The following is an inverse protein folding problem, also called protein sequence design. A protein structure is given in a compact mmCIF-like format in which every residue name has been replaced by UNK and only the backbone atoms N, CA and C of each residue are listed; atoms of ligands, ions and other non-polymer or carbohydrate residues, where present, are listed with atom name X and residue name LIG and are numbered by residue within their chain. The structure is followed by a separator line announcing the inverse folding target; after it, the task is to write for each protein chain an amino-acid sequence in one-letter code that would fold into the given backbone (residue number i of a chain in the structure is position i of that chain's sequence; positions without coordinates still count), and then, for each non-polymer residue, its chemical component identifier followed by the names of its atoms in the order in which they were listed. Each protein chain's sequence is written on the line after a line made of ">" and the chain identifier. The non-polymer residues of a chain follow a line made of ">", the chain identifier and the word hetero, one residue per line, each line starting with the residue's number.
data_IF_576458500832
#
_entry.id   IF_576458500832
#
_cell.length_a   1.000
_cell.length_b   1.000
_cell.length_c   1.000
_cell.angle_alpha   90.00
_cell.angle_beta   90.00
_cell.angle_gamma   90.00
#
_symmetry.space_group_name_H-M   'P 1'
#
loop_
_entity.id
_entity.type
_entity.pdbx_description
1 polymer ?
#
# COMPACT_ATOMS: atom_id res chain seq x y z
N UNK A 1 -11.63 3.64 5.19
CA UNK A 1 -10.77 3.39 3.85
C UNK A 1 -9.42 2.31 3.63
N UNK A 2 -10.04 1.68 2.88
CA UNK A 2 -9.13 0.48 3.09
C UNK A 2 -8.21 0.34 1.18
N UNK A 3 -7.39 -0.07 1.70
CA UNK A 3 -6.08 0.18 0.05
C UNK A 3 -7.08 -0.73 -0.72
N UNK A 4 -6.16 -0.31 -2.17
CA UNK A 4 -6.94 -0.90 -3.23
C UNK A 4 -5.88 -2.53 -3.46
N UNK A 5 -6.35 -3.55 -3.16
CA UNK A 5 -5.41 -4.83 -2.83
C UNK A 5 -5.17 -5.01 -4.47
N UNK A 6 -5.62 -4.56 -5.43
CA UNK A 6 -5.91 -4.73 -6.82
C UNK A 6 -4.52 -4.10 -7.49
N UNK A 7 -4.95 -2.44 -6.61
CA UNK A 7 -3.78 -1.67 -7.42
C UNK A 7 -2.30 -2.02 -6.73
N UNK A 8 -2.41 -2.24 -5.76
CA UNK A 8 -1.21 -2.82 -4.55
C UNK A 8 -0.08 -3.68 -5.32
N UNK A 9 -0.84 -4.78 -5.69
CA UNK A 9 -0.72 -5.76 -6.66
C UNK A 9 -0.19 -5.78 -8.01
N UNK A 10 -0.89 -4.71 -8.05
CA UNK A 10 0.01 -4.62 -9.94
C UNK A 10 1.31 -3.82 -9.65
N UNK A 11 0.91 -2.92 -8.91
CA UNK A 11 2.49 -2.17 -8.09
C UNK A 11 3.46 -3.41 -8.30
N UNK A 12 3.31 -4.59 -6.77
CA UNK A 12 4.30 -5.11 -6.85
C UNK A 12 4.37 -5.88 -8.09
N UNK A 13 3.89 -6.38 -8.75
CA UNK A 13 3.82 -7.22 -10.23
C UNK A 13 5.09 -6.20 -10.63
N UNK A 14 4.55 -4.95 -11.09
CA UNK A 14 5.02 -4.33 -12.15
C UNK A 14 6.73 -4.16 -11.69
N UNK A 15 6.96 -3.92 -10.33
CA UNK A 15 8.34 -4.09 -10.10
C UNK A 15 8.76 -4.67 -9.82
N UNK A 16 8.76 -5.95 -9.99
CA UNK A 16 8.83 -7.48 -9.40
C UNK A 16 9.64 -7.70 -7.57
N UNK A 17 8.89 -6.66 -7.01
CA UNK A 17 8.97 -6.28 -5.46
C UNK A 17 7.97 -7.54 -4.67
N UNK A 18 8.09 -7.87 -3.70
CA UNK A 18 7.44 -8.58 -2.49
C UNK A 18 7.03 -6.75 -1.66
N UNK A 19 5.55 -7.95 -0.98
CA UNK A 19 4.88 -6.74 -0.30
C UNK A 19 5.41 -6.72 1.03
N UNK A 20 7.17 -7.15 1.99
CA UNK A 20 7.72 -7.33 2.69
C UNK A 20 8.74 -6.23 2.10
N UNK A 21 9.25 -6.03 0.85
CA UNK A 21 10.03 -5.19 0.04
C UNK A 21 9.34 -3.77 0.00
N UNK A 22 8.16 -4.28 -0.30
CA UNK A 22 7.33 -2.46 -0.58
C UNK A 22 7.26 -2.09 1.36
N UNK A 23 6.99 -2.65 2.51
CA UNK A 23 6.83 -2.42 3.62
C UNK A 23 7.81 -1.59 4.22
N UNK A 24 9.30 -2.21 3.45
CA UNK A 24 10.13 -1.44 4.67
C UNK A 24 10.79 -0.64 4.03
N UNK A 25 10.30 -0.20 2.44
CA UNK A 25 10.74 0.84 1.58
C UNK A 25 10.00 1.94 2.12
N UNK A 26 8.59 1.87 2.65
CA UNK A 26 7.73 2.71 3.04
C UNK A 26 7.82 2.98 4.25
N UNK A 27 8.56 2.36 5.19
CA UNK A 27 9.45 2.48 6.56
C UNK A 27 7.97 1.95 7.78
N UNK A 28 7.30 0.94 7.10
CA UNK A 28 5.85 0.03 8.14
C UNK A 28 6.45 -1.17 8.26
N UNK A 29 5.82 -2.16 9.36
CA UNK A 29 6.08 -3.27 9.72
C UNK A 29 5.07 -4.07 8.76
N UNK A 30 6.39 -5.46 7.98
CA UNK A 30 5.11 -6.33 7.39
C UNK A 30 3.86 -6.48 7.78
N UNK A 31 3.68 -6.66 8.69
CA UNK A 31 2.40 -6.94 9.19
C UNK A 31 1.55 -6.19 9.18
N UNK A 32 2.03 -4.75 9.45
CA UNK A 32 1.12 -3.15 8.81
C UNK A 32 0.35 -3.36 8.08
N UNK A 33 1.54 -3.22 6.90
CA UNK A 33 0.92 -3.08 5.41
C UNK A 33 0.18 -4.45 5.06
N UNK A 34 0.12 -5.74 5.51
CA UNK A 34 -0.64 -6.99 5.17
C UNK A 34 -1.61 -6.57 5.65
N UNK A 35 -1.92 -6.49 7.19
CA UNK A 35 -3.43 -6.04 7.75
C UNK A 35 -3.99 -4.87 7.05
N UNK A 36 -3.39 -4.33 6.58
CA UNK A 36 -4.18 -2.73 5.75
C UNK A 36 -4.38 -3.82 4.02
N UNK A 37 -3.89 -4.38 3.58
CA UNK A 37 -4.33 -5.09 2.45
C UNK A 37 -5.17 -6.11 2.50
N UNK A 38 -5.13 -6.40 3.76
CA UNK A 38 -6.57 -7.40 4.39
C UNK A 38 -7.77 -7.32 4.24
N UNK A 39 -7.62 -5.40 4.35
CA UNK A 39 -9.32 -4.78 4.98
C UNK A 39 -8.47 -5.40 6.73
N UNK A 40 -8.30 -6.04 7.12
CA UNK A 40 -8.35 -5.94 8.40
C UNK A 40 -8.12 -4.70 9.68
N UNK A 41 -7.49 -3.75 9.49
CA UNK A 41 -7.09 -2.13 9.48
C UNK A 41 -7.30 -1.69 8.32
N UNK A 42 -7.77 -0.07 8.77
CA UNK A 42 -7.88 0.91 7.79
C UNK A 42 -6.45 1.64 7.41
N UNK A 43 -6.37 2.41 6.43
CA UNK A 43 -5.29 2.96 5.69
C UNK A 43 -4.64 3.92 6.74
N UNK A 44 -3.52 3.86 7.55
CA UNK A 44 -3.50 5.05 8.45
C UNK A 44 -2.47 5.81 7.56
N UNK A 45 -2.23 6.98 7.89
CA UNK A 45 -1.53 8.21 7.43
C UNK A 45 -0.09 7.85 6.68
N UNK A 46 0.64 6.63 7.78
CA UNK A 46 1.66 6.60 7.60
C UNK A 46 2.23 5.41 6.17
N UNK A 47 0.82 4.68 6.15
CA UNK A 47 1.26 3.98 5.05
C UNK A 47 0.60 5.05 3.75
N UNK A 48 -0.34 5.42 4.01
CA UNK A 48 -1.09 6.53 2.85
C UNK A 48 0.16 7.64 1.79
N UNK A 49 1.01 7.85 3.08
CA UNK A 49 2.22 9.17 2.97
C UNK A 49 3.12 8.08 2.35
N UNK A 50 3.45 7.17 2.68
CA UNK A 50 4.92 6.46 2.32
C UNK A 50 4.60 5.85 0.86
N UNK A 51 3.17 5.45 0.52
CA UNK A 51 2.97 4.87 -1.01
C UNK A 51 2.84 5.77 -1.39
N UNK A 52 2.22 7.11 -1.66
CA UNK A 52 2.39 8.57 -2.33
C UNK A 52 3.44 9.01 -2.68
N UNK A 53 4.75 9.24 -1.60
CA UNK A 53 5.86 9.49 -1.66
C UNK A 53 6.86 8.41 -2.51
N UNK A 54 6.50 7.64 -2.72
CA UNK A 54 7.50 5.70 -3.51
C UNK A 54 6.74 5.91 -4.52
N UNK A 55 5.24 6.44 -4.46
CA UNK A 55 4.79 6.15 -6.45
C UNK A 55 4.07 7.81 -6.44
N UNK A 56 4.95 8.80 -6.98
CA UNK A 56 4.38 10.33 -7.29
C UNK A 56 3.04 10.37 -7.98
N UNK A 57 3.06 9.16 -8.89
CA UNK A 57 2.05 9.59 -10.16
C UNK A 57 0.26 8.82 -9.59
N UNK A 58 0.75 8.33 -8.58
CA UNK A 58 -0.38 7.83 -7.83
C UNK A 58 -1.18 8.23 -7.24
N UNK A 59 -2.56 8.15 -6.98
CA UNK A 59 -3.29 9.00 -6.32
C UNK A 59 -4.01 8.79 -4.89
N UNK A 60 -4.70 9.19 -4.16
CA UNK A 60 -5.51 8.29 -3.00
C UNK A 60 -6.65 7.38 -3.58
N UNK A 61 -7.31 8.27 -4.59
CA UNK A 61 -8.46 7.40 -5.46
C UNK A 61 -8.02 6.24 -5.63
N UNK A 62 -6.69 6.04 -6.46
CA UNK A 62 -6.04 4.66 -7.31
C UNK A 62 -5.43 3.90 -6.30
N UNK A 63 -4.86 4.20 -5.21
CA UNK A 63 -4.48 3.34 -4.25
C UNK A 63 -5.38 3.07 -2.65
N UNK A 64 -7.10 3.56 -2.99
CA UNK A 64 -7.70 3.35 -2.13
C UNK A 64 -8.76 3.02 -2.29
N UNK A 65 -9.68 2.00 -1.51
CA UNK A 65 -11.15 1.85 -2.30
C UNK A 65 -11.96 2.17 -1.00
N UNK A 66 -13.25 2.54 -1.04
CA UNK A 66 -14.56 2.67 -0.43
C UNK A 66 -14.72 1.29 0.18
N UNK A 67 -14.72 1.07 1.14
CA UNK A 67 -14.32 -0.30 2.13
C UNK A 67 -15.84 -0.69 2.89
#
# INVERSE_FOLDING_TARGET
>A
MKLSKRKINAILREQCISQNALARTIGVRPGTLSNALSGRRGVGRVILAGLLHQFPNESVASLTERG
#
